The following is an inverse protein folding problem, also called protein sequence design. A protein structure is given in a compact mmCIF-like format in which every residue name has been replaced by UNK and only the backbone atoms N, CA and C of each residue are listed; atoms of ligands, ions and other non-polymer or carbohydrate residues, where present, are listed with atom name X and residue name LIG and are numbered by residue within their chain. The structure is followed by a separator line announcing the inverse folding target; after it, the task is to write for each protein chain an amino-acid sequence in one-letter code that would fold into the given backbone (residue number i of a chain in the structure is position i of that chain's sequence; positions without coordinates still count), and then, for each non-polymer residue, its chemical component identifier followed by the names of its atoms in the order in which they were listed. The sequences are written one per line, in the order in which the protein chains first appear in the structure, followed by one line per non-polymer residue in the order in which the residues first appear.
data_IF_831142339338
#
_entry.id   IF_831142339338
#
_cell.length_a   1.000
_cell.length_b   1.000
_cell.length_c   1.000
_cell.angle_alpha   90.00
_cell.angle_beta   90.00
_cell.angle_gamma   90.00
#
_symmetry.space_group_name_H-M   'P 1'
#
loop_
_entity.id
_entity.type
_entity.pdbx_description
1 polymer ?
#
# COMPACT_ATOMS: atom_id res chain seq x y z
N UNK A 1 23.78 -12.06 9.80
CA UNK A 1 22.30 -11.64 9.35
C UNK A 1 22.36 -13.02 8.37
N UNK A 2 20.81 -13.43 8.30
CA UNK A 2 20.35 -14.36 7.96
C UNK A 2 20.08 -14.20 6.48
N UNK A 3 19.71 -15.11 5.95
CA UNK A 3 19.06 -14.84 4.14
C UNK A 3 17.99 -14.27 4.16
N UNK A 4 17.16 -14.99 5.42
CA UNK A 4 15.89 -13.79 5.39
C UNK A 4 15.80 -12.58 5.62
N UNK A 5 16.32 -12.07 6.55
CA UNK A 5 16.85 -10.29 6.94
C UNK A 5 17.06 -9.75 5.18
N UNK A 6 17.87 -10.46 4.88
CA UNK A 6 18.12 -9.86 3.29
C UNK A 6 17.17 -9.79 2.60
N UNK A 7 16.31 -10.65 2.76
CA UNK A 7 14.72 -10.70 1.74
C UNK A 7 13.98 -9.26 2.07
N UNK A 8 14.06 -9.63 3.30
CA UNK A 8 13.02 -8.44 4.23
C UNK A 8 13.88 -7.07 3.67
N UNK A 9 14.92 -6.75 3.75
CA UNK A 9 15.42 -5.42 3.67
C UNK A 9 15.20 -5.32 2.18
N UNK A 10 15.31 -6.02 1.55
CA UNK A 10 14.98 -5.82 -0.11
C UNK A 10 14.08 -5.29 -0.38
N UNK A 11 12.71 -5.44 0.18
CA UNK A 11 11.36 -4.96 0.05
C UNK A 11 11.22 -3.55 0.44
N UNK A 12 12.44 -2.75 1.61
CA UNK A 12 12.01 -1.71 1.47
C UNK A 12 12.09 -0.58 0.81
N UNK A 13 13.09 -0.88 -0.47
CA UNK A 13 13.27 -0.48 -1.51
C UNK A 13 12.29 -0.06 -2.52
N UNK A 14 11.53 -1.42 -2.19
CA UNK A 14 10.22 -1.65 -3.29
C UNK A 14 9.40 -1.29 -2.87
N UNK A 15 8.94 -0.99 -1.56
CA UNK A 15 7.78 -0.45 -0.96
C UNK A 15 8.24 0.92 -1.06
N UNK A 16 9.17 1.54 -0.99
CA UNK A 16 9.54 3.41 -1.53
C UNK A 16 9.09 3.88 -2.79
N UNK A 17 9.31 2.67 -3.91
CA UNK A 17 9.16 2.88 -4.72
C UNK A 17 7.99 2.96 -5.75
N UNK A 18 7.16 2.05 -4.57
CA UNK A 18 5.72 2.13 -5.05
C UNK A 18 4.96 3.21 -4.59
N UNK A 19 5.46 3.98 -3.63
CA UNK A 19 5.23 5.13 -3.76
C UNK A 19 5.33 6.34 -4.25
N UNK A 20 6.66 6.38 -4.53
CA UNK A 20 7.46 6.94 -5.79
C UNK A 20 6.48 7.34 -7.16
N UNK A 21 5.79 5.90 -7.90
CA UNK A 21 5.05 5.54 -8.77
C UNK A 21 4.01 6.44 -8.46
N UNK A 22 3.23 5.94 -7.40
CA UNK A 22 2.09 6.26 -7.63
C UNK A 22 2.35 7.74 -6.99
N UNK A 23 3.00 8.83 -6.02
CA UNK A 23 3.00 10.19 -6.70
C UNK A 23 3.76 10.54 -7.91
N UNK A 24 4.53 10.00 -8.54
CA UNK A 24 4.02 10.88 -10.19
C UNK A 24 3.06 10.20 -10.83
N UNK A 25 2.69 9.42 -10.71
CA UNK A 25 1.31 9.65 -11.64
C UNK A 25 0.08 10.80 -11.26
N UNK A 26 0.26 10.32 -9.85
CA UNK A 26 -0.67 11.83 -9.50
C UNK A 26 -0.49 12.91 -10.18
N UNK A 27 0.99 13.28 -10.39
CA UNK A 27 1.48 14.27 -10.30
C UNK A 27 1.35 14.80 -12.51
N UNK A 28 1.10 13.91 -12.85
CA UNK A 28 1.12 13.55 -13.94
C UNK A 28 -0.92 13.96 -14.58
N UNK A 29 -1.47 13.53 -13.60
CA UNK A 29 -2.98 13.98 -13.54
C UNK A 29 -3.18 15.57 -12.92
N UNK A 30 -2.11 16.18 -12.57
CA UNK A 30 -2.24 17.52 -12.58
C UNK A 30 -2.35 17.79 -10.67
N UNK A 31 -2.13 16.66 -10.09
CA UNK A 31 -1.85 17.29 -8.54
C UNK A 31 -0.51 18.06 -8.38
N UNK A 32 -0.52 19.11 -7.79
CA UNK A 32 0.86 19.23 -7.16
C UNK A 32 1.31 18.45 -6.47
N UNK A 33 3.01 18.52 -6.49
CA UNK A 33 3.88 18.07 -6.47
C UNK A 33 3.42 17.40 -4.87
N UNK A 34 3.85 18.05 -3.49
CA UNK A 34 3.70 18.34 -2.34
C UNK A 34 2.49 17.55 -2.10
N UNK A 35 1.51 17.76 -2.86
CA UNK A 35 -0.12 17.43 -2.68
C UNK A 35 -0.32 15.74 -2.86
N UNK A 36 0.42 15.27 -3.61
CA UNK A 36 0.62 14.37 -4.25
C UNK A 36 1.26 13.31 -3.21
N UNK A 37 2.64 13.82 -2.98
CA UNK A 37 3.07 13.04 -2.17
C UNK A 37 2.75 13.03 -0.75
N UNK A 38 1.68 14.06 -0.23
CA UNK A 38 1.61 13.73 0.80
C UNK A 38 0.55 12.77 1.31
N UNK A 39 -0.77 12.57 0.14
CA UNK A 39 -2.03 11.77 -0.30
C UNK A 39 -1.21 10.59 -0.05
N UNK A 40 -0.34 10.17 -1.11
CA UNK A 40 0.15 9.03 -0.91
C UNK A 40 1.14 8.13 0.50
N UNK A 41 1.78 8.96 0.84
CA UNK A 41 2.61 9.06 2.16
C UNK A 41 0.75 8.66 3.48
N UNK A 42 0.62 9.61 3.12
CA UNK A 42 -0.44 9.52 4.63
C UNK A 42 -1.49 7.85 4.26
N UNK A 43 -2.03 8.11 3.35
CA UNK A 43 -2.93 6.80 2.77
C UNK A 43 -2.33 5.43 3.25
N UNK A 44 -0.70 5.37 2.67
CA UNK A 44 0.16 4.04 2.92
C UNK A 44 0.20 3.50 4.88
N UNK A 45 0.74 5.15 5.16
CA UNK A 45 0.66 5.06 6.32
C UNK A 45 -0.22 4.83 7.11
N UNK A 46 -1.34 4.84 6.76
CA UNK A 46 -2.90 4.55 7.64
C UNK A 46 -3.32 2.67 7.17
N UNK A 47 -2.87 2.52 6.35
CA UNK A 47 -2.97 0.97 5.86
C UNK A 47 -2.07 0.38 6.58
N UNK A 48 -0.56 0.83 6.98
CA UNK A 48 -0.20 0.62 7.84
C UNK A 48 -0.26 0.35 9.06
N UNK A 49 -0.36 1.03 9.63
CA UNK A 49 -1.23 1.14 11.31
C UNK A 49 -2.71 -0.06 11.21
N UNK A 50 -3.35 0.35 10.38
CA UNK A 50 -4.52 -0.67 10.30
C UNK A 50 -4.12 -2.06 10.43
N UNK A 51 -3.15 -2.33 9.40
CA UNK A 51 -2.47 -3.34 9.69
C UNK A 51 -2.00 -4.27 10.92
N UNK A 52 -1.09 -3.25 11.63
CA UNK A 52 -0.49 -3.12 12.86
C UNK A 52 -1.19 -3.43 14.20
N UNK A 53 -2.52 -2.82 13.75
CA UNK A 53 -3.57 -2.96 15.05
C UNK A 53 -4.53 -4.18 14.78
N UNK A 54 -4.62 -4.96 13.62
CA UNK A 54 -4.94 -5.89 13.43
C UNK A 54 -4.98 -6.85 14.37
N UNK A 55 -5.74 -7.70 15.04
CA UNK A 55 -4.99 -8.59 16.18
C UNK A 55 -5.57 -9.80 15.60
N UNK A 56 -7.02 -9.91 15.27
CA UNK A 56 -7.82 -10.99 14.82
C UNK A 56 -8.12 -11.43 13.73
N UNK A 57 -7.10 -10.56 12.51
CA UNK A 57 -7.69 -11.15 11.53
C UNK A 57 -6.23 -11.40 10.66
N UNK A 58 -6.07 -12.20 9.33
CA UNK A 58 -4.96 -12.06 9.17
C UNK A 58 -4.24 -11.28 7.94
N UNK A 59 -3.18 -11.13 7.67
CA UNK A 59 -2.56 -9.97 6.69
C UNK A 59 -3.24 -11.14 5.41
N UNK A 60 -3.62 -12.07 4.77
CA UNK A 60 -4.31 -12.45 4.11
C UNK A 60 -5.77 -12.30 3.74
N UNK A 61 -6.31 -11.91 5.24
CA UNK A 61 -7.71 -10.93 4.46
C UNK A 61 -8.12 -9.99 4.02
N UNK A 62 -7.06 -9.23 4.68
CA UNK A 62 -6.45 -7.79 4.05
C UNK A 62 -6.06 -7.54 2.69
N UNK A 63 -5.10 -8.86 2.43
CA UNK A 63 -5.11 -8.57 0.69
C UNK A 63 -6.54 -9.15 -0.48
N UNK A 64 -7.33 -9.84 0.46
CA UNK A 64 -8.56 -10.24 -0.18
C UNK A 64 -9.47 -9.26 -0.41
N UNK A 65 -9.43 -8.21 1.16
CA UNK A 65 -10.19 -7.20 1.28
C UNK A 65 -9.73 -6.14 0.29
N UNK A 66 -8.59 -5.70 -0.23
CA UNK A 66 -8.36 -4.55 -1.16
C UNK A 66 -7.96 -5.19 -2.74
N UNK A 67 -8.39 -6.74 -3.00
CA UNK A 67 -7.98 -7.05 -4.26
C UNK A 67 -9.17 -6.82 -4.86
N UNK A 68 -9.05 -6.55 -6.66
CA UNK A 68 -10.11 -6.69 -7.40
C UNK A 68 -10.97 -8.16 -7.02
N UNK A 69 -11.79 -8.17 -7.23
CA UNK A 69 -12.59 -9.62 -7.02
C UNK A 69 -13.10 -10.10 -5.55
N UNK A 70 -12.25 -9.50 -4.67
CA UNK A 70 -12.08 -9.66 -2.98
C UNK A 70 -13.43 -9.25 -2.50
N UNK A 71 -13.32 -9.25 -1.27
CA UNK A 71 -14.19 -8.58 -0.29
C UNK A 71 -15.63 -7.47 -0.47
N UNK A 72 -14.20 -6.04 -0.93
CA UNK A 72 -15.18 -4.82 -1.58
C UNK A 72 -14.98 -4.84 -2.82
N UNK A 73 -14.86 -5.58 -3.28
CA UNK A 73 -15.32 -5.68 -5.35
C UNK A 73 -16.81 -6.23 -5.74
N UNK A 74 -16.98 -6.94 -4.59
CA UNK A 74 -18.24 -7.42 -5.37
C UNK A 74 -19.69 -6.32 -5.56
N UNK A 75 -19.47 -5.40 -4.71
CA UNK A 75 -20.45 -3.98 -5.08
C UNK A 75 -20.19 -3.68 -6.49
N UNK A 76 -19.05 -3.50 -6.56
CA UNK A 76 -18.35 -2.32 -7.59
C UNK A 76 -18.48 -3.58 -8.98
N UNK A 77 -18.22 -4.55 -9.18
CA UNK A 77 -17.92 -5.36 -10.45
C UNK A 77 -18.96 -5.88 -10.85
N UNK A 78 -19.73 -5.38 -11.03
CA UNK A 78 -21.09 -5.89 -12.03
C UNK A 78 -21.09 -6.37 -13.45
#
# INVERSE_FOLDING_TARGET
MSKNFWVISGTMASFYELLNVLTNWLIKKRINKKDAQNYVTNLYSALAQLAASNTSRSLKYLVDEQTPGGLNWQGVNE
#
